data_IF_765029249535
#
_entry.id   IF_765029249535
#
_cell.length_a   1.000
_cell.length_b   1.000
_cell.length_c   1.000
_cell.angle_alpha   90.00
_cell.angle_beta   90.00
_cell.angle_gamma   90.00
#
_symmetry.space_group_name_H-M   'P 1'
#
loop_
_entity.id
_entity.type
_entity.pdbx_description
1 polymer ?
#
# COMPACT_ATOMS: atom_id res chain seq x y z
N UNK A 1 5.40 -15.49 -32.12
CA UNK A 1 5.68 -14.63 -30.75
C UNK A 1 6.46 -14.24 -30.78
N UNK A 2 6.93 -12.64 -30.05
CA UNK A 2 8.28 -12.29 -29.70
C UNK A 2 8.45 -12.59 -28.18
N UNK A 3 9.78 -13.34 -28.25
CA UNK A 3 10.45 -14.01 -26.80
C UNK A 3 10.12 -12.65 -25.55
N UNK A 4 9.25 -12.93 -24.65
CA UNK A 4 9.41 -11.95 -23.38
C UNK A 4 7.94 -11.73 -22.92
N UNK A 5 6.81 -11.74 -23.81
CA UNK A 5 5.68 -11.18 -23.75
C UNK A 5 5.11 -12.33 -22.70
N UNK A 6 4.69 -12.24 -21.31
CA UNK A 6 3.64 -12.96 -21.27
C UNK A 6 2.27 -12.30 -20.87
N UNK A 7 1.74 -13.41 -21.59
CA UNK A 7 -0.34 -13.79 -21.25
C UNK A 7 -0.43 -12.42 -20.26
N UNK A 8 -1.42 -11.41 -20.79
CA UNK A 8 -2.31 -10.81 -19.76
C UNK A 8 -2.31 -11.25 -17.90
N UNK A 9 -3.36 -12.51 -18.50
CA UNK A 9 -3.46 -13.17 -17.30
C UNK A 9 -3.29 -14.53 -16.55
N UNK A 10 -1.65 -15.02 -17.41
CA UNK A 10 -1.35 -15.91 -16.95
C UNK A 10 -0.06 -16.10 -16.07
N UNK A 11 0.05 -17.35 -15.58
CA UNK A 11 1.18 -17.51 -14.69
C UNK A 11 2.13 -17.50 -15.86
N UNK A 12 3.81 -16.82 -15.09
CA UNK A 12 4.87 -16.74 -16.13
C UNK A 12 5.30 -18.45 -16.68
N UNK A 13 5.49 -18.62 -17.29
CA UNK A 13 6.27 -20.27 -17.45
C UNK A 13 8.07 -20.03 -17.10
N UNK A 14 8.75 -21.33 -16.43
CA UNK A 14 9.75 -21.20 -16.21
C UNK A 14 10.97 -20.76 -16.97
N UNK A 15 11.72 -20.32 -16.48
CA UNK A 15 12.64 -19.97 -15.78
C UNK A 15 11.99 -19.44 -14.35
N UNK A 16 11.02 -18.38 -14.43
CA UNK A 16 10.61 -17.30 -14.05
C UNK A 16 10.09 -17.46 -12.79
N UNK A 17 10.43 -17.30 -11.73
CA UNK A 17 9.57 -17.95 -9.97
C UNK A 17 8.94 -16.65 -9.68
N UNK A 18 7.58 -17.24 -9.61
CA UNK A 18 6.91 -16.23 -8.88
C UNK A 18 7.42 -15.70 -7.47
N UNK A 19 7.70 -14.42 -7.88
CA UNK A 19 7.91 -13.51 -6.34
C UNK A 19 7.11 -13.97 -5.64
N UNK A 20 7.53 -14.95 -4.08
CA UNK A 20 7.06 -14.66 -2.84
C UNK A 20 7.19 -13.51 -2.32
N UNK A 21 6.79 -12.46 -2.45
CA UNK A 21 6.37 -10.98 -1.86
C UNK A 21 5.05 -11.16 -1.38
N UNK A 22 5.37 -11.31 0.41
CA UNK A 22 3.90 -11.39 0.96
C UNK A 22 3.00 -9.64 0.20
N UNK A 23 1.92 -9.88 0.28
CA UNK A 23 0.71 -9.02 -0.93
C UNK A 23 0.81 -7.60 0.41
N UNK A 24 1.84 -7.07 1.33
CA UNK A 24 1.75 -5.89 2.01
C UNK A 24 3.15 -5.74 1.88
N UNK A 25 3.82 -6.01 0.75
CA UNK A 25 5.13 -5.37 0.51
C UNK A 25 5.32 -4.38 0.38
N UNK A 26 4.31 -3.29 -0.25
CA UNK A 26 3.26 -1.68 0.41
C UNK A 26 3.38 -1.13 0.90
N UNK A 27 3.52 -2.15 2.52
CA UNK A 27 3.46 -1.81 3.40
C UNK A 27 4.29 -1.63 4.15
N UNK A 28 5.82 -2.29 3.81
CA UNK A 28 6.91 -1.99 4.52
C UNK A 28 7.09 -0.50 3.93
N UNK A 29 7.12 0.11 2.99
CA UNK A 29 8.09 0.85 2.63
C UNK A 29 7.38 2.37 2.30
N UNK A 30 5.81 2.31 2.32
CA UNK A 30 4.37 3.31 2.38
C UNK A 30 4.11 3.33 3.75
N UNK A 31 3.50 4.05 4.21
CA UNK A 31 2.69 4.75 5.34
C UNK A 31 1.55 5.50 4.58
N UNK A 32 -0.14 4.88 4.68
CA UNK A 32 -0.83 5.81 4.47
C UNK A 32 -0.96 6.05 6.09
N UNK A 33 -1.27 8.08 6.22
CA UNK A 33 -1.44 8.78 6.76
C UNK A 33 -2.57 8.97 6.41
N UNK A 34 -3.51 9.09 7.89
CA UNK A 34 -4.80 10.20 7.57
C UNK A 34 -5.02 11.35 8.88
N UNK A 35 -5.76 12.60 8.73
CA UNK A 35 -5.26 13.34 9.72
C UNK A 35 -7.49 13.99 9.32
N UNK A 36 -7.76 14.59 10.64
CA UNK A 36 -9.14 15.16 10.37
C UNK A 36 -9.31 16.08 10.13
N UNK A 37 -9.49 16.71 9.44
CA UNK A 37 -9.58 18.27 8.94
C UNK A 37 -11.21 18.34 8.98
N UNK A 38 -11.79 19.52 9.52
CA UNK A 38 -13.59 20.14 9.39
C UNK A 38 -14.06 19.21 9.37
N UNK A 39 -14.09 17.90 10.29
CA UNK A 39 -14.78 16.51 10.46
C UNK A 39 -15.04 15.39 9.30
N UNK A 40 -13.82 15.83 8.80
CA UNK A 40 -13.91 14.78 7.15
C UNK A 40 -12.55 14.14 7.34
N UNK A 41 -11.93 12.83 7.21
CA UNK A 41 -10.15 12.74 6.85
C UNK A 41 -10.14 13.07 5.82
N UNK A 42 -8.94 13.34 5.76
CA UNK A 42 -7.58 13.53 4.19
C UNK A 42 -7.17 12.25 4.04
N UNK A 43 -6.35 11.65 3.45
CA UNK A 43 -5.18 11.01 3.66
C UNK A 43 -3.98 11.32 2.72
N UNK A 44 -3.32 10.20 2.81
CA UNK A 44 -2.00 10.63 2.34
C UNK A 44 -0.94 9.35 2.38
N UNK A 45 -0.58 8.97 1.13
CA UNK A 45 0.73 8.01 1.11
C UNK A 45 1.85 8.76 0.92
N UNK A 46 2.97 8.18 1.96
CA UNK A 46 3.81 8.35 1.59
C UNK A 46 5.22 7.44 2.12
N UNK A 47 6.62 8.07 1.50
CA UNK A 47 7.52 6.59 1.92
C UNK A 47 7.34 6.61 3.59
N UNK A 48 7.86 5.13 4.52
CA UNK A 48 8.32 5.30 5.20
C UNK A 48 9.82 5.39 5.39
N UNK A 49 10.41 6.12 6.46
CA UNK A 49 12.02 6.49 6.32
C UNK A 49 12.18 7.61 5.54
N UNK A 50 11.19 8.24 5.16
CA UNK A 50 11.78 9.50 4.74
C UNK A 50 11.45 10.91 5.80
N UNK A 51 12.09 11.96 5.86
CA UNK A 51 11.96 12.79 6.51
C UNK A 51 10.53 13.53 6.69
N UNK A 52 10.00 13.19 5.33
CA UNK A 52 8.52 13.98 4.89
C UNK A 52 7.12 12.87 6.26
N UNK A 53 7.71 11.72 6.04
CA UNK A 53 7.15 11.00 7.02
C UNK A 53 7.21 11.72 8.70
N UNK A 54 7.99 11.50 9.20
CA UNK A 54 8.14 12.20 10.26
C UNK A 54 7.42 13.48 10.30
N UNK A 55 7.74 14.57 9.77
CA UNK A 55 7.14 15.99 9.58
C UNK A 55 5.57 15.61 9.43
N UNK A 56 5.18 15.08 9.08
CA UNK A 56 3.32 15.03 9.01
C UNK A 56 2.78 14.50 10.15
N UNK A 57 3.96 12.99 11.15
CA UNK A 57 3.52 12.56 12.44
C UNK A 57 3.58 13.83 13.21
N UNK A 58 4.67 14.72 13.14
CA UNK A 58 4.76 16.18 14.28
C UNK A 58 3.74 17.40 13.87
N UNK A 59 2.99 17.06 12.62
CA UNK A 59 2.02 18.17 12.23
C UNK A 59 0.67 17.32 12.43
N UNK A 60 0.43 15.96 13.35
CA UNK A 60 -0.69 15.75 13.79
C UNK A 60 -1.82 14.80 12.51
N UNK A 61 -0.76 13.81 11.78
CA UNK A 61 -0.96 13.24 10.72
C UNK A 61 -0.74 11.75 11.49
N UNK A 62 -1.85 10.58 11.59
CA UNK A 62 -2.16 9.23 12.29
C UNK A 62 -1.54 8.53 11.35
N UNK A 63 -0.81 7.71 11.24
CA UNK A 63 -0.47 6.72 10.62
C UNK A 63 -1.70 5.09 10.89
N UNK A 64 -2.12 4.87 9.72
CA UNK A 64 -3.19 3.15 10.04
C UNK A 64 -2.31 2.55 9.76
N UNK A 65 -2.36 1.51 10.77
CA UNK A 65 -2.07 0.19 10.87
C UNK A 65 -2.24 -0.60 9.60
N UNK A 66 -1.83 -1.50 8.83
CA UNK A 66 -2.12 -2.53 8.02
C UNK A 66 -3.35 -3.14 8.30
N UNK A 67 -3.61 -3.92 9.00
CA UNK A 67 -4.69 -4.43 9.94
C UNK A 67 -6.09 -3.14 9.28
N UNK A 68 -5.99 -2.44 10.05
CA UNK A 68 -7.22 -1.27 10.07
C UNK A 68 -7.27 -1.22 8.40
N UNK A 69 -6.33 -0.78 7.59
CA UNK A 69 -6.44 -1.05 6.08
C UNK A 69 -6.89 -2.55 5.76
N UNK A 70 -6.74 -3.69 6.23
CA UNK A 70 -7.18 -4.63 5.20
C UNK A 70 -8.80 -5.07 6.00
N UNK A 71 -8.81 -4.41 7.53
CA UNK A 71 -10.25 -4.55 7.38
C UNK A 71 -10.85 -4.11 7.08
N UNK A 72 -11.13 -2.64 6.54
CA UNK A 72 -11.28 -1.37 5.73
C UNK A 72 -11.84 -2.17 3.98
N UNK A 73 -11.27 -3.24 3.79
CA UNK A 73 -11.57 -3.68 2.19
C UNK A 73 -12.19 -5.04 2.51
N UNK A 74 -12.41 -5.64 3.38
CA UNK A 74 -13.01 -6.91 3.86
C UNK A 74 -14.42 -6.25 3.77
N UNK A 75 -14.84 -5.18 4.46
CA UNK A 75 -16.01 -4.69 4.64
C UNK A 75 -17.02 -4.51 2.92
N UNK A 76 -17.60 -5.26 2.42
CA UNK A 76 -18.59 -5.23 1.00
C UNK A 76 -18.99 -3.63 1.17
N UNK A 77 -19.36 -2.88 0.62
CA UNK A 77 -20.11 -1.65 0.22
C UNK A 77 -21.72 -1.98 0.57
N UNK A 78 -22.13 -2.12 1.53
CA UNK A 78 -23.19 -2.28 2.49
C UNK A 78 -24.68 -1.21 1.62
#
# INVERSE_FOLDING_TARGET
MAAGVAPEAGIPPRPWFRIQGTGDATTMWYAVLRRKEKGIFIGSLVFRHSPHHSLLLERGWEEISVDEIRSAQLEPEA
#
